data_IF_919240556806
#
_entry.id   IF_919240556806
#
_cell.length_a   1.000
_cell.length_b   1.000
_cell.length_c   1.000
_cell.angle_alpha   90.00
_cell.angle_beta   90.00
_cell.angle_gamma   90.00
#
_symmetry.space_group_name_H-M   'P 1'
#
loop_
_entity.id
_entity.type
_entity.pdbx_description
1 polymer ?
#
# COMPACT_ATOMS: atom_id res chain seq x y z
N UNK A 1 -9.56 -18.26 -9.42
CA UNK A 1 -11.24 -18.62 -8.51
C UNK A 1 -11.14 -17.70 -7.39
N UNK A 2 -12.18 -16.48 -7.39
CA UNK A 2 -12.79 -15.63 -6.76
C UNK A 2 -13.80 -16.47 -5.55
N UNK A 3 -12.61 -16.08 -4.09
CA UNK A 3 -13.82 -16.78 -2.44
C UNK A 3 -14.22 -16.00 -2.09
N UNK A 4 -15.64 -16.12 -2.03
CA UNK A 4 -16.62 -15.15 -1.44
C UNK A 4 -16.36 -14.43 0.44
N UNK A 5 -16.06 -13.26 -0.06
CA UNK A 5 -16.00 -12.40 1.36
C UNK A 5 -16.83 -12.16 1.56
N UNK A 6 -16.88 -12.25 3.19
CA UNK A 6 -18.48 -11.59 3.97
C UNK A 6 -17.78 -10.18 4.57
N UNK A 7 -18.28 -9.30 4.42
CA UNK A 7 -18.21 -7.94 5.17
C UNK A 7 -18.97 -8.07 6.31
N UNK A 8 -18.20 -7.27 7.24
CA UNK A 8 -18.97 -6.71 8.88
C UNK A 8 -18.55 -4.92 8.91
N UNK A 9 -18.75 -4.49 9.83
CA UNK A 9 -18.80 -2.51 9.99
C UNK A 9 -18.79 -3.23 11.64
N UNK A 10 -17.95 -2.17 12.30
CA UNK A 10 -17.61 -2.28 13.55
C UNK A 10 -19.03 -1.05 14.19
N UNK A 11 -19.57 -1.16 15.46
CA UNK A 11 -20.37 -0.20 15.91
C UNK A 11 -19.99 -0.08 17.13
N UNK A 12 -20.42 1.60 17.31
CA UNK A 12 -20.20 2.71 16.00
C UNK A 12 -19.49 2.72 15.48
N UNK A 13 -19.68 3.52 14.09
CA UNK A 13 -18.83 3.25 13.01
C UNK A 13 -17.47 4.32 13.42
N UNK A 14 -16.47 4.17 12.87
CA UNK A 14 -15.50 5.09 13.13
C UNK A 14 -14.59 4.66 14.20
N UNK A 15 -15.06 3.74 15.26
CA UNK A 15 -14.45 3.18 16.83
C UNK A 15 -13.41 2.76 16.97
N UNK A 16 -12.60 2.76 15.54
CA UNK A 16 -11.07 1.97 15.14
C UNK A 16 -11.14 0.65 15.30
N UNK A 17 -9.58 0.15 15.59
CA UNK A 17 -9.42 -1.29 15.13
C UNK A 17 -10.36 -2.21 16.00
N UNK A 18 -10.41 -2.04 17.38
CA UNK A 18 -11.23 -3.13 18.03
C UNK A 18 -12.36 -3.11 18.17
N UNK A 19 -13.05 -2.60 17.44
CA UNK A 19 -14.91 -2.80 17.80
C UNK A 19 -14.45 -3.28 16.33
N UNK A 20 -13.61 -3.20 15.44
CA UNK A 20 -14.05 -3.86 13.98
C UNK A 20 -13.27 -5.20 14.03
N UNK A 21 -12.44 -5.68 14.71
CA UNK A 21 -12.05 -7.11 15.06
C UNK A 21 -13.17 -7.58 15.82
N UNK A 22 -13.72 -7.01 16.74
CA UNK A 22 -14.80 -8.05 17.26
C UNK A 22 -16.21 -8.06 16.42
N UNK A 23 -16.54 -7.09 15.34
CA UNK A 23 -17.43 -7.02 14.34
C UNK A 23 -16.70 -8.34 14.07
N UNK A 24 -15.84 -8.68 13.37
CA UNK A 24 -15.63 -9.58 12.44
C UNK A 24 -15.03 -11.34 12.89
N UNK A 25 -14.69 -11.23 13.82
CA UNK A 25 -14.93 -12.09 14.94
C UNK A 25 -16.17 -12.75 15.02
N UNK A 26 -16.88 -12.01 14.91
CA UNK A 26 -18.85 -12.54 15.38
C UNK A 26 -19.14 -13.42 14.05
N UNK A 27 -18.27 -12.88 13.27
CA UNK A 27 -18.88 -13.72 11.97
C UNK A 27 -18.22 -15.10 12.29
N UNK A 28 -17.06 -15.44 12.51
CA UNK A 28 -16.84 -16.67 12.24
C UNK A 28 -16.62 -17.48 13.75
N UNK A 29 -16.29 -18.81 13.07
CA UNK A 29 -16.69 -19.85 14.23
C UNK A 29 -15.56 -21.21 14.14
N UNK A 30 -13.98 -20.42 13.46
CA UNK A 30 -13.16 -21.53 12.65
C UNK A 30 -12.08 -21.15 14.31
N UNK A 31 -11.44 -21.69 14.98
CA UNK A 31 -11.02 -21.95 16.23
C UNK A 31 -9.19 -21.18 16.24
N UNK A 32 -8.62 -20.81 14.96
CA UNK A 32 -7.76 -19.90 14.79
C UNK A 32 -8.25 -18.73 13.66
N UNK A 33 -8.36 -17.66 14.12
CA UNK A 33 -8.03 -16.06 13.08
C UNK A 33 -7.26 -15.54 12.61
N UNK A 34 -6.83 -15.28 11.64
CA UNK A 34 -5.57 -14.58 11.12
C UNK A 34 -6.22 -13.29 11.17
N UNK A 35 -5.59 -12.02 11.76
CA UNK A 35 -5.88 -10.63 11.72
C UNK A 35 -5.09 -10.08 10.83
N UNK A 36 -5.18 -9.05 10.18
CA UNK A 36 -3.96 -8.34 9.04
C UNK A 36 -5.25 -7.23 8.55
N UNK A 37 -4.01 -6.07 8.58
CA UNK A 37 -4.42 -5.02 7.87
C UNK A 37 -4.63 -5.03 7.12
N UNK A 38 -5.29 -4.12 5.98
CA UNK A 38 -6.11 -4.05 5.17
C UNK A 38 -4.40 -3.71 3.52
N UNK A 39 -3.83 -2.46 4.68
CA UNK A 39 -2.56 -2.28 3.77
C UNK A 39 -0.96 -3.02 4.01
N UNK A 40 -1.61 -4.38 4.09
CA UNK A 40 0.29 -4.97 4.20
C UNK A 40 0.77 -5.34 2.43
N UNK A 41 1.14 -4.79 2.44
CA UNK A 41 2.08 -4.73 0.73
C UNK A 41 2.89 -5.51 0.60
N UNK A 42 3.42 -6.01 1.47
CA UNK A 42 4.63 -6.84 1.64
C UNK A 42 4.56 -8.13 2.80
N UNK A 43 3.34 -8.09 2.52
CA UNK A 43 2.69 -9.64 3.20
C UNK A 43 3.24 -11.45 2.37
N UNK A 44 4.32 -11.64 2.72
CA UNK A 44 4.82 -12.57 2.06
C UNK A 44 3.91 -13.80 2.43
N UNK A 45 3.36 -15.08 1.38
CA UNK A 45 2.63 -16.22 1.54
C UNK A 45 2.65 -17.05 2.47
N UNK A 46 4.27 -17.08 2.90
CA UNK A 46 4.48 -17.71 3.89
C UNK A 46 4.58 -17.73 5.52
N UNK A 47 3.91 -16.54 5.47
CA UNK A 47 3.86 -15.68 6.88
C UNK A 47 2.78 -16.41 7.67
N UNK A 48 1.32 -16.37 7.17
CA UNK A 48 0.80 -17.28 7.30
C UNK A 48 0.99 -18.41 7.97
N UNK A 49 1.13 -19.81 7.16
CA UNK A 49 2.16 -20.71 7.45
C UNK A 49 2.68 -20.36 8.88
N UNK A 50 3.82 -19.37 9.11
CA UNK A 50 4.69 -19.44 9.62
C UNK A 50 4.34 -19.02 11.43
N UNK A 51 3.54 -18.16 11.18
CA UNK A 51 2.90 -17.70 12.51
C UNK A 51 1.89 -18.62 13.17
N UNK A 52 1.16 -19.70 11.70
CA UNK A 52 0.46 -20.74 12.12
C UNK A 52 1.62 -21.72 13.01
N UNK A 53 2.36 -22.35 12.45
CA UNK A 53 3.62 -23.07 12.91
C UNK A 53 4.18 -22.43 13.94
N UNK A 54 4.26 -21.59 14.19
CA UNK A 54 5.03 -20.88 15.31
C UNK A 54 4.67 -20.39 16.91
N UNK A 55 2.92 -21.10 16.61
CA UNK A 55 1.82 -20.81 17.65
C UNK A 55 1.44 -22.17 18.68
N UNK A 56 2.67 -21.73 20.24
CA UNK A 56 2.47 -23.40 20.56
C UNK A 56 1.12 -23.33 21.34
N UNK A 57 1.24 -24.53 21.89
CA UNK A 57 -0.30 -24.99 22.47
C UNK A 57 -0.78 -23.87 23.44
N UNK A 58 0.03 -23.61 24.54
CA UNK A 58 -0.43 -22.37 25.67
C UNK A 58 -0.25 -21.22 25.09
N UNK A 59 0.09 -20.70 24.19
CA UNK A 59 0.05 -19.64 23.61
C UNK A 59 -1.40 -19.08 22.66
N UNK A 60 -1.89 -17.66 23.54
CA UNK A 60 -3.64 -17.35 22.78
C UNK A 60 -3.41 -16.87 21.48
N UNK A 61 -2.15 -16.50 21.15
CA UNK A 61 -1.90 -15.93 19.94
C UNK A 61 0.09 -16.06 19.53
N UNK A 62 0.15 -15.57 17.93
CA UNK A 62 1.50 -15.18 17.21
C UNK A 62 1.42 -14.06 16.70
N UNK A 63 2.03 -13.25 17.03
CA UNK A 63 1.87 -11.98 16.22
C UNK A 63 3.92 -12.13 15.52
N UNK A 64 3.61 -10.96 14.57
CA UNK A 64 5.12 -10.76 14.10
C UNK A 64 6.01 -9.36 15.08
N UNK A 65 7.07 -9.33 15.19
CA UNK A 65 8.01 -8.16 16.02
C UNK A 65 8.74 -8.04 14.79
N UNK A 66 8.82 -6.02 14.94
CA UNK A 66 9.35 -5.41 14.02
C UNK A 66 11.31 -5.75 14.92
N UNK A 67 11.88 -5.12 13.93
CA UNK A 67 13.71 -4.83 13.93
C UNK A 67 13.31 -4.15 15.20
N UNK A 68 12.18 -2.73 15.16
CA UNK A 68 12.69 -2.19 16.19
C UNK A 68 11.61 -2.33 17.92
N UNK A 69 11.39 -3.83 17.87
CA UNK A 69 10.81 -4.55 18.73
C UNK A 69 9.23 -4.17 19.10
N UNK A 70 8.54 -3.28 17.98
CA UNK A 70 7.42 -3.04 17.81
C UNK A 70 6.34 -4.24 17.84
N UNK A 71 5.34 -4.76 18.49
CA UNK A 71 4.41 -5.72 18.17
C UNK A 71 3.30 -5.44 16.87
N UNK A 72 3.14 -6.09 16.10
CA UNK A 72 2.56 -5.92 15.06
C UNK A 72 1.06 -6.83 15.06
N UNK A 73 0.18 -6.10 16.38
CA UNK A 73 -1.14 -7.15 15.97
C UNK A 73 -2.24 -7.18 15.27
N UNK A 74 -2.13 -6.99 14.01
CA UNK A 74 -2.40 -6.73 12.87
C UNK A 74 -2.15 -7.62 11.62
N UNK A 75 -1.00 -8.37 12.16
CA UNK A 75 -0.57 -9.69 11.24
C UNK A 75 0.07 -10.21 12.16
N UNK A 76 -0.81 -11.51 12.43
CA UNK A 76 -1.28 -12.28 13.66
C UNK A 76 -1.84 -13.31 13.33
N UNK A 77 -2.04 -13.94 14.32
CA UNK A 77 -2.73 -15.90 14.05
C UNK A 77 -3.06 -15.57 15.95
N UNK A 78 -4.52 -15.68 15.74
CA UNK A 78 -4.82 -16.04 17.87
C UNK A 78 -5.69 -16.65 17.87
N UNK A 79 -6.07 -17.82 18.75
CA UNK A 79 -7.36 -18.68 19.36
C UNK A 79 -8.17 -17.96 19.37
N UNK A 80 -9.41 -18.07 18.41
CA UNK A 80 -10.65 -17.31 18.70
C UNK A 80 -11.07 -17.35 19.98
N UNK A 81 -11.34 -18.26 20.71
CA UNK A 81 -12.12 -18.78 21.79
C UNK A 81 -11.19 -17.46 23.01
N UNK A 82 -10.09 -17.11 23.18
CA UNK A 82 -9.13 -16.14 23.99
C UNK A 82 -9.23 -14.96 23.17
N UNK A 83 -9.08 -14.55 22.32
CA UNK A 83 -9.67 -13.36 21.70
C UNK A 83 -11.22 -12.94 22.10
N UNK A 84 -12.23 -13.81 22.25
CA UNK A 84 -13.09 -13.53 22.61
C UNK A 84 -13.68 -13.29 24.23
N UNK A 85 -12.60 -13.89 24.92
CA UNK A 85 -12.90 -13.84 26.20
C UNK A 85 -12.05 -12.70 26.17
N UNK A 86 -11.08 -11.87 25.95
CA UNK A 86 -10.10 -11.10 26.01
C UNK A 86 -11.29 -9.92 25.89
N UNK A 87 -11.41 -9.83 24.86
CA UNK A 87 -12.66 -8.44 23.65
C UNK A 87 -14.03 -8.70 25.56
N UNK A 88 -14.46 -9.76 25.72
CA UNK A 88 -15.71 -9.85 26.92
C UNK A 88 -15.42 -9.16 28.04
N UNK A 89 -14.10 -9.48 28.93
CA UNK A 89 -13.16 -8.82 29.60
C UNK A 89 -13.01 -7.34 29.74
N UNK A 90 -12.83 -6.49 28.32
CA UNK A 90 -12.83 -5.26 28.00
C UNK A 90 -13.61 -4.62 27.99
N UNK A 91 -14.92 -5.80 28.07
CA UNK A 91 -16.55 -4.69 27.78
C UNK A 91 -16.80 -4.27 26.59
N UNK A 92 -17.89 -5.05 26.22
CA UNK A 92 -18.23 -4.50 24.38
C UNK A 92 -18.54 -2.91 24.29
N UNK A 93 -19.07 -2.04 25.34
CA UNK A 93 -19.75 -1.04 25.25
C UNK A 93 -18.55 -0.31 25.12
N UNK A 94 -17.14 -0.62 25.67
CA UNK A 94 -16.24 0.66 26.18
C UNK A 94 -14.94 0.06 24.98
N UNK A 95 -14.94 -0.80 23.89
CA UNK A 95 -14.28 -1.26 22.85
C UNK A 95 -13.69 0.29 22.34
N UNK A 96 -14.77 1.09 21.61
CA UNK A 96 -14.64 2.19 20.87
C UNK A 96 -13.81 3.11 21.51
N UNK A 97 -12.83 3.65 20.32
CA UNK A 97 -11.75 4.56 20.67
C UNK A 97 -10.33 3.66 21.56
N UNK A 98 -10.86 2.50 22.03
CA UNK A 98 -9.38 1.64 22.61
C UNK A 98 -8.38 1.33 21.54
N UNK A 99 -7.44 1.45 22.18
CA UNK A 99 -6.01 0.98 21.13
C UNK A 99 -6.14 -1.03 21.18
N UNK A 100 -5.54 -1.08 20.18
CA UNK A 100 -5.04 -2.88 20.31
C UNK A 100 -4.23 -3.28 21.16
N UNK A 101 -3.64 -2.70 21.49
CA UNK A 101 -2.54 -2.91 22.91
C UNK A 101 -3.58 -3.27 23.89
N UNK A 102 -4.50 -2.34 24.41
CA UNK A 102 -5.27 -2.99 25.41
C UNK A 102 -5.80 -4.54 25.51
N UNK A 103 -6.03 -5.35 24.85
CA UNK A 103 -6.33 -6.48 24.33
C UNK A 103 -5.26 -7.40 24.28
N UNK A 104 -3.82 -7.14 23.87
CA UNK A 104 -2.76 -7.46 23.64
C UNK A 104 -2.22 -7.86 24.90
N UNK A 105 -2.01 -6.77 26.30
CA UNK A 105 -2.17 -7.01 27.82
C UNK A 105 -2.64 -8.36 28.14
N UNK A 106 -3.89 -8.57 27.59
CA UNK A 106 -4.39 -9.64 27.70
C UNK A 106 -4.18 -11.28 27.31
N UNK A 107 -3.45 -11.48 26.75
CA UNK A 107 -3.08 -12.48 25.82
C UNK A 107 -1.83 -13.18 25.88
N UNK A 108 -1.33 -14.30 26.20
CA UNK A 108 0.06 -14.94 26.08
C UNK A 108 0.52 -15.20 24.49
N UNK A 109 1.20 -13.98 24.33
CA UNK A 109 1.61 -13.93 23.10
C UNK A 109 3.07 -14.32 22.66
N UNK A 110 3.17 -15.23 21.80
CA UNK A 110 4.41 -15.67 20.98
C UNK A 110 4.70 -14.76 19.62
N UNK A 111 5.45 -14.35 20.46
CA UNK A 111 6.78 -12.76 18.83
C UNK A 111 7.54 -14.21 18.31
N UNK A 112 7.16 -13.53 17.18
CA UNK A 112 7.71 -13.89 16.26
C UNK A 112 9.02 -12.61 15.28
N UNK A 113 9.70 -13.02 14.77
CA UNK A 113 10.76 -11.82 14.26
C UNK A 113 10.11 -11.23 12.57
N UNK A 114 9.85 -10.49 12.57
CA UNK A 114 8.84 -10.22 11.41
C UNK A 114 10.11 -8.97 10.78
N UNK A 115 9.79 -8.63 9.22
CA UNK A 115 9.78 -7.13 8.49
C UNK A 115 8.88 -6.26 9.46
N UNK A 116 9.80 -4.82 9.51
CA UNK A 116 8.88 -3.90 9.83
C UNK A 116 7.82 -3.59 9.19
N UNK A 117 6.89 -3.48 9.69
CA UNK A 117 5.05 -3.16 9.46
C UNK A 117 5.41 -1.71 8.96
N UNK A 118 5.55 -1.15 7.43
CA UNK A 118 5.03 -0.27 7.05
C UNK A 118 3.82 0.46 7.37
N UNK A 119 3.32 0.70 8.07
CA UNK A 119 2.27 1.61 8.60
C UNK A 119 2.34 2.66 7.15
N UNK A 120 1.48 2.58 6.38
CA UNK A 120 1.50 3.42 5.10
C UNK A 120 0.65 5.06 5.56
N UNK A 121 0.65 5.66 6.56
CA UNK A 121 0.42 6.38 7.33
C UNK A 121 0.58 7.74 6.37
N UNK A 122 1.80 7.93 5.96
CA UNK A 122 1.96 9.05 4.99
C UNK A 122 2.16 8.42 3.67
N UNK A 123 2.27 9.91 2.88
CA UNK A 123 2.66 9.90 1.21
C UNK A 123 3.87 9.49 1.02
N UNK A 124 5.01 9.59 1.62
CA UNK A 124 6.34 8.84 1.48
C UNK A 124 6.33 7.40 2.09
N UNK A 125 5.78 6.85 2.94
CA UNK A 125 5.44 5.60 3.42
C UNK A 125 4.92 5.10 2.17
N UNK A 126 4.24 5.58 1.64
CA UNK A 126 3.05 4.65 0.78
C UNK A 126 4.15 4.68 -1.08
N UNK A 127 5.00 5.98 -1.21
CA UNK A 127 6.12 6.30 -2.17
C UNK A 127 7.47 4.83 -1.68
N UNK A 128 7.94 4.81 -0.56
CA UNK A 128 8.73 4.06 -0.07
C UNK A 128 8.11 2.69 -0.26
N UNK A 129 6.79 2.17 0.00
CA UNK A 129 6.05 0.78 -0.35
C UNK A 129 5.98 0.55 -1.53
N UNK A 130 5.97 1.82 -2.65
CA UNK A 130 5.96 1.33 -4.08
C UNK A 130 7.46 1.37 -4.65
N UNK A 131 8.06 2.14 -3.55
CA UNK A 131 9.58 1.68 -4.27
C UNK A 131 10.14 -0.19 -3.65
N UNK A 132 9.42 -0.29 -2.83
CA UNK A 132 10.05 -2.18 -2.19
C UNK A 132 9.00 -2.61 -2.92
N UNK A 133 7.53 -2.31 -3.61
CA UNK A 133 6.93 -3.34 -4.39
C UNK A 133 7.70 -3.82 -5.77
N UNK A 134 8.95 -4.31 -6.07
CA UNK A 134 9.97 -4.82 -6.83
C UNK A 134 9.44 -5.71 -7.37
N UNK A 135 8.07 -6.65 -6.97
CA UNK A 135 7.31 -7.70 -8.31
C UNK A 135 6.83 -6.51 -8.86
N UNK A 136 6.92 -5.27 -9.17
CA UNK A 136 6.67 -4.74 -10.24
C UNK A 136 7.60 -4.09 -11.50
N UNK A 137 8.79 -4.28 -11.41
CA UNK A 137 9.83 -4.27 -12.26
C UNK A 137 9.42 -5.46 -13.23
N UNK A 138 9.54 -6.90 -12.70
CA UNK A 138 9.18 -8.11 -13.30
C UNK A 138 8.19 -7.72 -14.23
N UNK A 139 6.35 -7.34 -13.40
CA UNK A 139 5.55 -7.26 -14.49
C UNK A 139 5.07 -6.28 -15.37
N UNK A 140 5.68 -5.28 -14.86
CA UNK A 140 6.14 -4.35 -16.12
C UNK A 140 6.92 -3.92 -17.06
N UNK A 141 7.92 -4.92 -17.02
CA UNK A 141 8.79 -5.23 -18.64
C UNK A 141 8.28 -6.50 -19.39
N UNK A 142 7.13 -7.56 -18.16
CA UNK A 142 6.93 -8.72 -19.14
C UNK A 142 5.42 -8.01 -19.69
N UNK A 143 5.07 -7.09 -19.08
CA UNK A 143 3.57 -5.87 -19.72
C UNK A 143 4.58 -5.60 -20.92
N UNK A 144 5.23 -4.22 -21.04
CA UNK A 144 6.37 -3.81 -22.04
C UNK A 144 6.34 -4.45 -22.83
N UNK A 145 7.22 -6.00 -22.81
CA UNK A 145 7.23 -7.09 -23.85
C UNK A 145 6.52 -7.37 -24.48
N UNK A 146 5.32 -7.53 -23.30
CA UNK A 146 4.19 -8.14 -24.30
C UNK A 146 3.31 -7.17 -25.28
N UNK A 147 3.16 -5.83 -24.77
CA UNK A 147 2.56 -4.73 -25.88
C UNK A 147 3.70 -4.43 -27.29
N UNK A 148 5.26 -4.29 -26.74
CA UNK A 148 5.95 -4.32 -27.63
C UNK A 148 5.70 -5.83 -28.82
N UNK A 149 5.40 -6.71 -28.21
CA UNK A 149 5.01 -7.88 -29.19
C UNK A 149 4.08 -7.79 -29.96
N UNK A 150 2.98 -7.29 -29.68
CA UNK A 150 1.54 -6.92 -29.88
C UNK A 150 1.68 -6.21 -30.93
N UNK A 151 1.94 -4.91 -30.57
CA UNK A 151 2.45 -3.70 -31.89
C UNK A 151 3.63 -3.86 -32.29
N UNK A 152 4.51 -4.95 -32.44
CA UNK A 152 5.07 -5.04 -33.28
C UNK A 152 6.58 -3.65 -33.49
N UNK A 153 6.29 -3.67 -31.98
CA UNK A 153 7.79 -2.26 -31.68
C UNK A 153 8.69 -2.71 -31.24
N UNK A 154 10.06 -2.54 -31.62
CA UNK A 154 11.01 -2.58 -31.86
C UNK A 154 11.84 -1.50 -30.72
N UNK A 155 11.28 -0.81 -30.46
CA UNK A 155 11.59 0.84 -29.24
C UNK A 155 12.54 0.18 -28.02
N UNK A 156 13.44 0.63 -27.80
CA UNK A 156 14.63 1.13 -26.72
C UNK A 156 13.54 1.87 -25.67
N UNK A 157 13.34 1.80 -24.73
CA UNK A 157 12.21 3.19 -23.73
C UNK A 157 12.77 2.77 -22.79
N UNK A 158 13.10 3.84 -22.49
CA UNK A 158 13.59 4.46 -20.99
C UNK A 158 12.16 4.78 -20.05
N UNK A 159 12.03 4.22 -19.29
CA UNK A 159 10.82 3.70 -18.86
C UNK A 159 10.70 4.95 -17.60
N UNK A 160 12.07 5.09 -16.79
CA UNK A 160 12.02 5.60 -15.80
C UNK A 160 11.69 7.47 -16.34
N UNK A 161 12.94 7.51 -17.65
CA UNK A 161 12.54 8.78 -17.85
C UNK A 161 11.39 9.46 -18.47
N UNK A 162 10.42 8.40 -19.01
CA UNK A 162 9.28 8.74 -19.25
C UNK A 162 8.20 9.46 -18.33
N UNK A 163 8.29 8.65 -17.50
CA UNK A 163 7.33 7.97 -16.31
C UNK A 163 7.71 9.18 -15.60
N UNK A 164 9.17 9.61 -15.31
CA UNK A 164 9.48 11.46 -14.62
C UNK A 164 8.96 12.38 -15.44
N UNK A 165 8.86 12.38 -16.44
CA UNK A 165 8.32 13.43 -17.50
C UNK A 165 6.76 13.48 -17.49
N UNK A 166 5.98 12.16 -17.40
CA UNK A 166 4.27 11.94 -16.66
C UNK A 166 4.87 12.91 -15.66
N UNK A 167 5.53 12.51 -14.54
CA UNK A 167 4.75 13.09 -13.22
C UNK A 167 5.26 14.76 -13.00
N UNK A 168 6.14 15.39 -13.84
CA UNK A 168 6.53 16.47 -13.91
C UNK A 168 5.54 17.45 -14.52
N UNK A 169 4.53 16.80 -15.66
CA UNK A 169 3.85 17.31 -16.00
C UNK A 169 2.44 17.44 -15.52
N UNK A 170 2.42 16.20 -14.66
CA UNK A 170 0.80 15.91 -14.01
C UNK A 170 1.18 17.06 -12.83
N UNK A 171 2.20 17.31 -11.97
CA UNK A 171 2.04 18.55 -10.88
C UNK A 171 2.34 19.62 -11.30
N UNK A 172 3.17 19.90 -12.58
CA UNK A 172 3.32 21.38 -13.05
C UNK A 172 2.01 21.79 -13.60
N UNK A 173 1.76 21.10 -14.77
CA UNK A 173 0.35 21.29 -15.04
C UNK A 173 -0.70 21.23 -14.79
N UNK A 174 -1.41 20.14 -14.82
CA UNK A 174 -2.71 19.48 -14.31
C UNK A 174 -2.72 17.60 -14.31
N UNK A 175 -3.55 17.40 -13.60
CA UNK A 175 -3.33 15.75 -13.62
C UNK A 175 -3.54 14.89 -14.97
N UNK A 176 -4.34 15.43 -16.18
CA UNK A 176 -4.75 14.48 -16.85
C UNK A 176 -3.56 15.07 -17.80
N UNK A 177 -2.71 15.66 -17.54
CA UNK A 177 -1.06 16.20 -18.88
C UNK A 177 0.08 14.86 -19.11
N UNK A 178 -0.11 13.70 -17.68
CA UNK A 178 0.98 12.81 -17.78
C UNK A 178 0.20 11.84 -18.66
N UNK A 179 -1.03 11.05 -19.49
CA UNK A 179 -1.27 10.13 -20.27
C UNK A 179 -0.67 11.45 -21.88
N UNK A 180 -1.23 12.69 -22.05
CA UNK A 180 -1.12 13.21 -23.05
C UNK A 180 0.00 14.15 -23.46
N UNK A 181 1.17 13.57 -22.42
CA UNK A 181 2.66 14.07 -22.49
C UNK A 181 3.16 12.73 -23.18
N UNK A 182 3.05 11.34 -22.51
CA UNK A 182 3.51 10.20 -22.91
C UNK A 182 3.33 9.88 -24.47
N UNK A 183 1.86 10.40 -24.32
CA UNK A 183 1.23 9.99 -26.19
C UNK A 183 2.58 11.06 -27.14
N UNK A 184 2.49 12.13 -26.87
CA UNK A 184 2.95 12.85 -27.71
C UNK A 184 4.51 12.83 -27.87
N UNK A 185 4.97 12.49 -26.66
CA UNK A 185 6.06 11.88 -26.83
C UNK A 185 6.50 11.04 -27.42
N UNK A 186 6.28 10.17 -27.33
CA UNK A 186 5.99 8.93 -28.32
C UNK A 186 5.41 9.31 -30.13
N UNK A 187 4.64 9.55 -29.67
CA UNK A 187 3.92 10.40 -31.50
C UNK A 187 5.34 11.14 -31.72
N UNK A 188 6.28 11.96 -31.42
CA UNK A 188 7.31 12.72 -31.74
C UNK A 188 8.46 11.88 -31.80
N UNK A 189 8.82 10.89 -31.36
CA UNK A 189 10.07 9.84 -31.48
C UNK A 189 9.32 9.15 -32.53
N UNK A 190 8.11 8.99 -32.82
CA UNK A 190 8.18 8.07 -34.12
C UNK A 190 7.53 8.72 -35.33
N UNK A 191 7.60 9.75 -35.33
CA UNK A 191 7.56 11.24 -36.43
C UNK A 191 8.51 11.56 -36.89
N UNK A 192 9.50 11.89 -35.74
CA UNK A 192 10.94 12.86 -36.22
C UNK A 192 12.18 11.96 -35.93
N UNK A 193 11.99 10.63 -35.35
CA UNK A 193 13.52 9.70 -34.75
C UNK A 193 13.75 10.35 -33.14
N UNK A 194 13.11 11.57 -33.39
CA UNK A 194 13.78 11.94 -31.82
C UNK A 194 13.85 10.73 -30.59
N UNK A 195 14.77 10.63 -29.93
CA UNK A 195 15.22 9.50 -29.06
C UNK A 195 14.06 9.86 -27.59
N UNK A 196 13.65 8.70 -27.47
CA UNK A 196 12.27 9.15 -26.14
C UNK A 196 12.93 9.88 -24.55
N UNK A 197 13.94 9.41 -24.77
CA UNK A 197 14.55 10.20 -23.16
C UNK A 197 15.11 11.13 -23.66
N UNK A 198 15.34 11.96 -24.79
CA UNK A 198 15.56 13.42 -25.39
C UNK A 198 14.49 13.87 -25.08
N UNK A 199 13.39 13.69 -25.77
CA UNK A 199 12.24 13.95 -25.71
C UNK A 199 11.45 14.17 -24.33
N UNK A 200 11.61 13.22 -23.22
CA UNK A 200 11.17 13.28 -21.95
C UNK A 200 12.01 14.54 -21.43
N UNK A 201 13.49 14.93 -21.27
CA UNK A 201 14.29 15.41 -20.87
C UNK A 201 13.32 16.90 -21.68
N UNK A 202 13.15 16.80 -22.51
CA UNK A 202 13.12 18.44 -22.72
C UNK A 202 11.43 18.79 -22.03
N UNK A 203 10.36 17.86 -22.27
CA UNK A 203 9.04 17.57 -21.91
C UNK A 203 9.05 18.33 -19.66
N UNK A 204 10.46 17.72 -19.38
CA UNK A 204 10.01 17.55 -17.96
C UNK A 204 10.60 19.25 -17.46
N UNK A 205 11.30 19.54 -18.34
CA UNK A 205 12.06 21.19 -18.37
C UNK A 205 10.70 22.48 -18.53
N UNK A 206 10.30 21.68 -19.97
CA UNK A 206 8.92 22.67 -20.03
C UNK A 206 7.61 22.92 -19.15
N UNK A 207 7.44 21.67 -18.25
CA UNK A 207 6.70 21.10 -17.19
C UNK A 207 7.01 22.11 -15.98
N UNK A 208 8.51 22.30 -15.82
CA UNK A 208 9.00 22.70 -14.64
C UNK A 208 8.60 24.87 -14.89
N UNK A 209 9.29 25.01 -16.53
CA UNK A 209 9.19 26.43 -16.62
C UNK A 209 7.29 26.86 -17.05
N UNK A 210 6.61 26.16 -16.57
CA UNK A 210 5.21 26.25 -17.09
C UNK A 210 4.66 26.53 -15.24
N UNK A 211 4.93 25.17 -14.76
CA UNK A 211 4.94 25.57 -13.44
C UNK A 211 5.43 27.06 -12.50
N UNK A 212 6.67 27.48 -12.80
CA UNK A 212 7.04 28.64 -12.29
C UNK A 212 6.40 29.92 -13.01
N UNK A 213 5.85 29.89 -14.29
CA UNK A 213 5.26 30.91 -14.27
C UNK A 213 3.82 31.41 -14.28
N UNK A 214 3.01 30.19 -13.55
CA UNK A 214 1.74 30.36 -12.95
C UNK A 214 2.10 30.54 -11.69
N UNK A 215 3.33 30.48 -10.57
CA UNK A 215 3.88 30.50 -9.57
C UNK A 215 4.10 32.16 -9.69
N UNK A 216 4.72 32.74 -10.36
CA UNK A 216 4.78 34.09 -10.27
C UNK A 216 3.67 35.23 -10.24
N UNK A 217 3.35 35.86 -9.29
CA UNK A 217 1.89 36.72 -9.40
C UNK A 217 2.24 37.92 -10.67
N UNK A 218 0.81 38.15 -11.10
CA UNK A 218 0.93 38.98 -12.40
C UNK A 218 1.16 40.01 -12.15
N UNK A 219 2.50 40.83 -12.80
CA UNK A 219 3.01 42.29 -12.26
C UNK A 219 1.70 42.92 -13.00
N UNK A 220 0.99 43.32 -12.25
CA UNK A 220 -0.03 44.47 -12.64
C UNK A 220 -1.53 44.60 -11.97
N UNK A 221 -2.05 44.22 -10.71
CA UNK A 221 -2.53 44.21 -9.91
C UNK A 221 -2.18 45.18 -8.91
N UNK A 222 -1.82 46.95 -9.01
CA UNK A 222 -2.22 47.93 -8.08
C UNK A 222 -2.38 49.30 -9.34
N UNK A 223 -3.34 49.43 -9.10
CA UNK A 223 -4.11 50.66 -8.40
C UNK A 223 -5.71 50.89 -8.23
#
# INVERSE_FOLDING_TARGET
TARPVRWTREHPPGGGPLPALAAGLALTGRPLVAVLAADLPFLDPGTLPALVAGLPPEADGALLVDADGRDQPLTAVYRADALRTALAELGPDTLAGRPLRALLGRLRLRRLPGPAALDCDTWPDIAAARARIGHHGVVLEEWIAAVKTELGVELDVDTTALLDAARDAAHGVARPAAPLTTFLIGYAAGRTGLAPAEAAARISALAEDWARERAEPEPGARS
#
